data_IF_178098071982
#
_entry.id   IF_178098071982
#
_cell.length_a   1.000
_cell.length_b   1.000
_cell.length_c   1.000
_cell.angle_alpha   90.00
_cell.angle_beta   90.00
_cell.angle_gamma   90.00
#
_symmetry.space_group_name_H-M   'P 1'
#
loop_
_entity.id
_entity.type
_entity.pdbx_description
1 polymer ?
#
# COMPACT_ATOMS: atom_id res chain seq x y z
N UNK A 1 -53.68 32.98 -58.87
CA UNK A 1 -52.64 34.18 -58.91
C UNK A 1 -52.53 34.60 -57.30
N UNK A 2 -51.66 34.73 -56.62
CA UNK A 2 -51.47 34.93 -55.63
C UNK A 2 -52.09 35.07 -54.15
N UNK A 3 -51.23 33.75 -53.42
CA UNK A 3 -51.42 33.47 -52.19
C UNK A 3 -51.00 34.37 -51.37
N UNK A 4 -51.45 35.52 -50.54
CA UNK A 4 -51.02 36.49 -48.93
C UNK A 4 -51.30 35.68 -47.92
N UNK A 5 -50.14 34.63 -47.17
CA UNK A 5 -50.48 34.68 -46.19
C UNK A 5 -49.55 35.55 -45.18
N UNK A 6 -50.44 36.68 -44.46
CA UNK A 6 -49.91 37.73 -43.57
C UNK A 6 -50.24 37.01 -42.50
N UNK A 7 -48.55 37.40 -42.01
CA UNK A 7 -48.97 38.25 -40.00
C UNK A 7 -49.33 37.15 -39.20
N UNK A 8 -49.11 36.24 -38.78
CA UNK A 8 -49.30 35.58 -37.11
C UNK A 8 -48.35 34.93 -36.65
N UNK A 9 -46.70 35.08 -37.24
CA UNK A 9 -45.56 34.56 -36.63
C UNK A 9 -44.98 35.93 -36.01
N UNK A 10 -45.36 36.82 -35.77
CA UNK A 10 -44.50 38.08 -35.31
C UNK A 10 -45.05 38.69 -33.57
N UNK A 11 -46.16 38.18 -32.91
CA UNK A 11 -46.34 38.58 -31.92
C UNK A 11 -46.55 37.45 -30.91
N UNK A 12 -45.68 36.46 -31.17
CA UNK A 12 -45.98 35.13 -30.33
C UNK A 12 -44.11 34.79 -30.31
N UNK A 13 -43.40 35.67 -31.37
CA UNK A 13 -42.09 35.80 -30.70
C UNK A 13 -41.63 37.28 -29.99
N UNK A 14 -42.12 38.04 -29.73
CA UNK A 14 -41.99 38.94 -29.37
C UNK A 14 -42.34 39.10 -28.06
N UNK A 15 -43.20 38.21 -27.57
CA UNK A 15 -44.06 37.79 -25.77
C UNK A 15 -42.82 37.27 -25.50
N UNK A 16 -41.74 36.40 -25.85
CA UNK A 16 -40.95 35.29 -25.14
C UNK A 16 -40.11 35.92 -24.89
N UNK A 17 -39.20 36.85 -25.49
CA UNK A 17 -38.06 37.71 -25.75
C UNK A 17 -37.80 38.42 -24.42
N UNK A 18 -39.53 39.11 -23.91
CA UNK A 18 -39.50 39.66 -22.71
C UNK A 18 -39.40 39.17 -21.57
N UNK A 19 -39.27 37.92 -21.36
CA UNK A 19 -39.44 37.12 -19.87
C UNK A 19 -38.48 36.38 -19.60
N UNK A 20 -37.58 36.85 -20.55
CA UNK A 20 -35.38 36.07 -20.62
C UNK A 20 -34.90 37.01 -20.28
N UNK A 21 -35.03 38.35 -19.69
CA UNK A 21 -34.28 39.24 -18.57
C UNK A 21 -32.93 38.48 -17.77
N UNK A 22 -31.70 37.94 -17.86
CA UNK A 22 -30.94 37.23 -16.91
C UNK A 22 -31.64 37.60 -15.54
N UNK A 23 -32.03 36.55 -14.68
CA UNK A 23 -32.15 37.33 -13.09
C UNK A 23 -30.61 37.25 -12.58
N UNK A 24 -30.45 38.73 -12.27
CA UNK A 24 -29.09 38.50 -11.60
C UNK A 24 -29.41 37.91 -9.94
N UNK A 25 -29.41 36.41 -10.43
CA UNK A 25 -28.96 36.06 -9.03
C UNK A 25 -28.08 36.32 -7.90
N UNK A 26 -28.06 37.10 -7.08
CA UNK A 26 -27.30 37.65 -5.92
C UNK A 26 -26.64 36.15 -5.82
N UNK A 27 -25.23 36.35 -6.21
CA UNK A 27 -24.38 34.86 -5.82
C UNK A 27 -24.56 34.83 -3.96
N UNK A 28 -25.35 34.20 -3.90
CA UNK A 28 -25.58 33.51 -2.33
C UNK A 28 -24.03 33.22 -1.76
N UNK A 29 -23.63 34.06 -0.46
CA UNK A 29 -21.85 33.71 -0.30
C UNK A 29 -21.87 32.13 -0.60
N UNK A 30 -21.34 31.06 -1.13
CA UNK A 30 -20.73 29.95 -0.60
C UNK A 30 -20.07 29.73 -0.28
N UNK A 31 -20.08 28.69 0.98
CA UNK A 31 -19.22 28.60 1.76
C UNK A 31 -18.19 27.98 1.17
N UNK A 32 -16.90 28.22 1.18
CA UNK A 32 -15.59 27.30 0.89
C UNK A 32 -15.94 25.56 1.29
N UNK A 33 -15.77 25.29 -0.22
CA UNK A 33 -15.71 23.58 0.71
C UNK A 33 -14.37 22.84 2.16
N UNK A 34 -15.35 22.27 2.28
CA UNK A 34 -13.73 21.22 3.36
C UNK A 34 -12.27 21.28 2.36
N UNK A 35 -11.70 21.03 2.69
CA UNK A 35 -9.64 21.26 2.19
C UNK A 35 -9.99 20.27 0.93
N UNK A 36 -9.99 21.01 -0.48
CA UNK A 36 -10.37 20.19 -1.60
C UNK A 36 -8.75 18.93 -1.76
N UNK A 37 -7.95 18.72 -1.01
CA UNK A 37 -6.55 18.11 -1.22
C UNK A 37 -7.23 16.73 -1.57
N UNK A 38 -8.22 16.56 -0.69
CA UNK A 38 -8.89 14.71 -0.73
C UNK A 38 -9.42 14.36 -2.62
N UNK A 39 -9.98 15.37 -2.70
CA UNK A 39 -10.88 15.25 -3.80
C UNK A 39 -9.64 14.85 -5.46
N UNK A 40 -8.86 16.04 -4.58
CA UNK A 40 -7.46 16.22 -6.13
C UNK A 40 -6.70 15.15 -5.88
N UNK A 41 -6.37 14.59 -4.72
CA UNK A 41 -5.82 13.00 -4.66
C UNK A 41 -6.94 12.16 -5.30
N UNK A 42 -7.76 12.29 -4.84
CA UNK A 42 -8.86 11.01 -5.73
C UNK A 42 -9.03 11.04 -7.03
N UNK A 43 -9.03 12.21 -7.93
CA UNK A 43 -9.37 13.00 -9.03
C UNK A 43 -7.36 12.28 -9.99
N UNK A 44 -6.31 12.57 -9.13
CA UNK A 44 -5.20 12.16 -9.57
C UNK A 44 -5.08 10.59 -9.65
N UNK A 45 -5.74 9.77 -8.77
CA UNK A 45 -5.50 8.48 -9.07
C UNK A 45 -6.56 7.80 -9.65
N UNK A 46 -7.35 8.28 -10.36
CA UNK A 46 -8.23 7.97 -11.39
C UNK A 46 -7.66 8.24 -12.89
N UNK A 47 -7.06 9.53 -13.03
CA UNK A 47 -6.42 10.03 -14.06
C UNK A 47 -5.16 9.27 -14.33
N UNK A 48 -4.08 8.76 -13.23
CA UNK A 48 -2.94 7.57 -13.48
C UNK A 48 -3.77 6.79 -13.57
N UNK A 49 -5.07 6.02 -13.21
CA UNK A 49 -5.69 4.77 -14.01
C UNK A 49 -5.81 4.44 -15.46
N UNK A 50 -6.15 5.53 -15.73
CA UNK A 50 -6.52 6.10 -17.54
C UNK A 50 -5.77 6.04 -18.07
N UNK A 51 -4.32 6.92 -17.36
CA UNK A 51 -2.71 7.04 -18.48
C UNK A 51 -2.25 5.30 -17.97
N UNK A 52 -2.14 5.07 -17.26
CA UNK A 52 -1.67 3.51 -17.29
C UNK A 52 -2.28 2.67 -18.33
N UNK A 53 -3.17 2.69 -17.93
CA UNK A 53 -4.33 1.86 -19.53
C UNK A 53 -4.21 2.04 -20.82
N UNK A 54 -3.92 3.52 -21.15
CA UNK A 54 -3.60 4.60 -22.55
C UNK A 54 -2.29 3.96 -22.68
N UNK A 55 -1.20 4.06 -21.65
CA UNK A 55 0.13 3.30 -22.40
C UNK A 55 0.21 1.68 -22.28
N UNK A 56 -0.51 1.08 -21.88
CA UNK A 56 -0.29 -0.49 -21.79
C UNK A 56 -1.23 -0.59 -23.31
N UNK A 57 -2.16 0.32 -23.71
CA UNK A 57 -2.74 -0.21 -25.03
C UNK A 57 -1.28 0.15 -26.27
N UNK A 58 -0.96 1.44 -25.70
CA UNK A 58 0.05 1.88 -26.76
C UNK A 58 1.15 0.64 -26.77
N UNK A 59 1.80 0.28 -25.99
CA UNK A 59 2.79 -0.69 -26.28
C UNK A 59 1.93 -1.77 -26.69
N UNK A 60 1.02 -2.44 -26.87
CA UNK A 60 0.65 -3.86 -27.50
C UNK A 60 0.25 -3.13 -29.15
N UNK A 61 -0.26 -1.86 -29.49
CA UNK A 61 -0.27 -1.31 -30.51
C UNK A 61 0.93 -1.32 -31.39
N UNK A 62 2.58 -0.71 -30.76
CA UNK A 62 3.40 -0.86 -30.63
C UNK A 62 4.14 -2.11 -31.59
N UNK A 63 4.18 -2.99 -30.75
CA UNK A 63 4.09 -4.56 -30.53
C UNK A 63 3.53 -5.17 -31.67
N UNK A 64 2.17 -4.74 -32.19
CA UNK A 64 1.63 -5.24 -33.24
C UNK A 64 1.68 -4.66 -34.31
N UNK A 65 2.53 -3.71 -34.77
CA UNK A 65 2.93 -2.45 -35.76
C UNK A 65 2.01 -1.68 -36.09
N UNK A 66 0.51 -1.85 -35.10
CA UNK A 66 -0.71 -0.92 -35.51
C UNK A 66 -0.51 0.59 -34.96
N UNK A 67 -0.77 1.34 -36.00
CA UNK A 67 -0.89 2.96 -35.46
C UNK A 67 -2.41 3.33 -35.27
N UNK A 68 -2.56 4.25 -33.76
CA UNK A 68 -4.03 4.53 -33.78
C UNK A 68 -3.73 5.87 -33.17
N UNK A 69 -3.58 6.85 -33.86
CA UNK A 69 -3.62 7.92 -33.51
C UNK A 69 -4.64 8.91 -32.51
N UNK A 70 -5.78 8.24 -32.32
CA UNK A 70 -6.55 8.59 -31.15
C UNK A 70 -6.09 8.31 -29.86
N UNK A 71 -5.63 6.73 -29.85
CA UNK A 71 -4.44 6.54 -28.39
C UNK A 71 -3.28 7.58 -27.88
N UNK A 72 -2.72 7.81 -29.06
CA UNK A 72 -2.04 8.96 -28.85
C UNK A 72 -2.70 10.55 -28.10
N UNK A 73 -3.45 11.08 -28.98
CA UNK A 73 -4.23 12.23 -28.48
C UNK A 73 -4.85 11.90 -26.97
N UNK A 74 -5.46 10.86 -26.49
CA UNK A 74 -6.11 10.62 -25.46
C UNK A 74 -4.72 10.03 -24.64
N UNK A 75 -3.45 9.91 -24.53
CA UNK A 75 -2.44 10.01 -23.75
C UNK A 75 -2.23 11.31 -23.44
N UNK A 76 -1.78 12.19 -24.31
CA UNK A 76 -1.61 13.27 -24.41
C UNK A 76 -2.26 14.93 -23.66
N UNK A 77 -3.41 14.10 -23.66
CA UNK A 77 -4.79 14.76 -22.96
C UNK A 77 -4.74 14.47 -21.42
N UNK A 78 -3.91 12.97 -21.20
CA UNK A 78 -3.99 12.47 -20.05
C UNK A 78 -3.14 13.13 -18.49
N UNK A 79 -1.81 13.28 -19.90
CA UNK A 79 -0.52 13.64 -19.30
C UNK A 79 -0.40 14.84 -19.18
N UNK A 80 -1.12 15.82 -19.49
CA UNK A 80 -1.09 17.52 -19.49
C UNK A 80 -2.15 17.69 -18.46
N UNK A 81 -3.49 16.68 -18.18
CA UNK A 81 -4.03 16.75 -16.85
C UNK A 81 -3.72 16.43 -15.68
N UNK A 82 -2.51 15.24 -15.92
CA UNK A 82 -2.14 14.44 -14.63
C UNK A 82 -1.07 15.57 -13.71
N UNK A 83 -0.56 15.99 -14.84
CA UNK A 83 0.62 17.89 -14.80
C UNK A 83 -0.03 18.72 -13.67
N UNK A 84 -1.49 19.02 -14.12
CA UNK A 84 -1.86 19.99 -14.01
C UNK A 84 -2.30 20.14 -12.64
N UNK A 85 -2.96 18.90 -11.94
CA UNK A 85 -3.08 18.09 -11.09
C UNK A 85 -2.20 17.65 -9.86
N UNK A 86 -1.15 17.51 -10.37
CA UNK A 86 0.15 17.49 -9.76
C UNK A 86 0.46 18.68 -8.74
N UNK A 87 0.61 19.83 -9.95
CA UNK A 87 0.70 21.21 -9.30
C UNK A 87 -0.18 21.86 -8.28
N UNK A 88 -1.49 21.56 -8.58
CA UNK A 88 -2.68 22.02 -7.24
C UNK A 88 -2.73 20.96 -6.19
N UNK A 89 -2.10 19.59 -6.37
CA UNK A 89 -1.59 18.53 -5.43
C UNK A 89 -0.63 19.55 -4.32
N UNK A 90 0.50 19.54 -5.03
CA UNK A 90 2.00 20.24 -4.50
C UNK A 90 1.57 21.74 -3.47
N UNK A 91 0.68 22.52 -4.17
CA UNK A 91 0.43 23.81 -3.31
C UNK A 91 -0.57 23.48 -2.56
N UNK A 92 -1.71 22.61 -2.31
CA UNK A 92 -2.06 22.68 -1.18
C UNK A 92 -1.30 21.53 -0.40
N UNK A 93 -0.48 20.55 -0.27
CA UNK A 93 0.24 19.70 0.25
C UNK A 93 1.30 20.75 0.75
N UNK A 94 2.01 21.78 0.35
CA UNK A 94 2.38 23.06 1.62
C UNK A 94 1.92 23.42 2.47
N UNK A 95 0.39 23.55 2.50
CA UNK A 95 -0.59 23.86 3.65
C UNK A 95 -0.86 22.64 4.54
N UNK A 96 -0.51 21.48 3.94
CA UNK A 96 -0.77 20.30 5.30
C UNK A 96 -0.07 20.78 6.56
N UNK A 97 -0.93 20.36 7.90
CA UNK A 97 -0.16 20.76 9.12
C UNK A 97 1.02 20.06 9.36
N UNK A 98 1.33 18.68 8.66
CA UNK A 98 2.46 17.62 9.20
C UNK A 98 3.42 18.27 8.20
N UNK A 99 3.36 19.04 7.08
CA UNK A 99 4.14 19.52 5.98
C UNK A 99 5.44 19.89 6.64
N UNK A 100 5.76 20.45 7.00
CA UNK A 100 7.22 20.95 7.96
C UNK A 100 7.73 19.58 8.67
N UNK A 101 7.06 18.77 9.09
CA UNK A 101 7.87 17.20 9.10
C UNK A 101 8.43 16.70 7.95
N UNK A 102 7.40 15.80 6.94
CA UNK A 102 7.17 15.27 6.33
C UNK A 102 8.22 15.53 4.87
N UNK A 103 8.16 16.67 4.73
CA UNK A 103 9.11 17.23 3.85
C UNK A 103 10.91 16.85 3.80
N UNK A 104 11.07 17.26 5.25
CA UNK A 104 12.07 17.10 5.73
C UNK A 104 12.79 15.87 5.99
N UNK A 105 11.86 14.33 5.21
CA UNK A 105 12.49 13.00 5.85
C UNK A 105 13.00 12.92 4.13
N UNK A 106 14.45 12.15 3.96
CA UNK A 106 14.54 11.50 2.89
C UNK A 106 13.96 10.41 2.19
N UNK A 107 13.84 10.56 1.09
CA UNK A 107 13.27 9.47 0.16
C UNK A 107 11.89 9.78 -0.05
N UNK A 108 10.87 11.41 0.86
CA UNK A 108 9.66 11.44 0.66
C UNK A 108 9.41 12.56 -0.09
N UNK A 109 8.96 12.36 -1.17
CA UNK A 109 8.21 13.06 -2.53
C UNK A 109 7.04 13.20 -2.59
N UNK A 110 6.84 14.41 -3.19
CA UNK A 110 5.20 15.25 -2.58
C UNK A 110 4.41 14.15 -3.35
N UNK A 111 4.39 13.22 -4.60
CA UNK A 111 3.65 12.85 -4.96
C UNK A 111 2.74 11.49 -4.22
N UNK A 112 4.32 10.90 -4.06
CA UNK A 112 3.81 9.53 -3.05
C UNK A 112 3.30 9.98 -1.84
N UNK A 113 3.91 10.74 -0.58
CA UNK A 113 3.02 11.33 0.39
C UNK A 113 1.81 12.00 0.29
N UNK A 114 1.65 12.92 -0.97
CA UNK A 114 0.29 13.44 -1.06
C UNK A 114 -1.10 12.45 -1.27
N UNK A 115 -0.63 11.04 -1.92
CA UNK A 115 -1.70 10.00 -2.22
C UNK A 115 -1.56 9.37 -0.64
N UNK A 116 -1.05 9.47 0.28
CA UNK A 116 -0.84 8.63 1.70
C UNK A 116 -1.79 9.84 2.72
N UNK A 117 -1.47 11.08 2.88
CA UNK A 117 -2.03 11.55 3.39
C UNK A 117 -3.10 12.72 3.32
N UNK A 118 -3.48 12.50 1.50
CA UNK A 118 -4.72 13.01 1.01
C UNK A 118 -5.98 11.82 1.44
N UNK A 119 -5.57 10.74 1.54
CA UNK A 119 -6.72 9.45 1.50
C UNK A 119 -7.02 9.01 3.32
N UNK A 120 -6.29 9.58 4.20
CA UNK A 120 -6.36 9.67 5.41
C UNK A 120 -7.36 10.85 5.50
N UNK A 121 -8.09 10.65 6.73
CA UNK A 121 -8.66 11.75 7.67
C UNK A 121 -8.50 11.42 9.19
N UNK A 122 -7.64 12.57 9.79
CA UNK A 122 -6.78 12.42 10.55
C UNK A 122 -7.82 12.36 11.86
N UNK A 123 -9.02 13.18 12.11
CA UNK A 123 -10.26 13.24 12.94
C UNK A 123 -10.61 11.72 13.24
N UNK A 124 -10.82 11.33 12.39
CA UNK A 124 -11.49 9.72 12.27
C UNK A 124 -10.23 8.41 12.84
N UNK A 125 -9.37 9.09 13.11
CA UNK A 125 -7.98 8.32 13.56
C UNK A 125 -7.87 8.80 15.17
N UNK A 126 -8.26 8.08 16.21
CA UNK A 126 -8.13 9.01 17.48
C UNK A 126 -7.09 8.32 18.06
N UNK A 127 -6.32 6.93 17.59
CA UNK A 127 -5.50 6.37 18.32
C UNK A 127 -4.42 5.91 16.79
N UNK A 128 -3.24 6.08 16.80
CA UNK A 128 -2.65 4.60 16.12
C UNK A 128 -2.98 3.61 15.60
N UNK A 129 -3.51 2.77 16.48
CA UNK A 129 -4.25 1.83 15.98
C UNK A 129 -5.16 2.03 15.02
N UNK A 130 -6.46 2.64 15.04
CA UNK A 130 -7.15 2.90 14.18
C UNK A 130 -6.58 2.83 12.98
N UNK A 131 -5.26 4.35 12.63
CA UNK A 131 -4.79 4.49 11.84
C UNK A 131 -4.15 3.31 10.88
N UNK A 132 -3.45 2.71 11.99
CA UNK A 132 -2.48 1.46 11.55
C UNK A 132 -4.09 0.39 10.52
N UNK A 133 -4.78 -0.01 10.93
CA UNK A 133 -6.18 -0.19 10.97
C UNK A 133 -6.79 0.01 9.93
N UNK A 134 -6.86 1.02 9.67
CA UNK A 134 -7.41 1.82 8.22
C UNK A 134 -6.66 1.81 6.89
N UNK A 135 -5.49 1.47 7.28
CA UNK A 135 -4.19 1.88 6.39
C UNK A 135 -3.57 0.16 6.07
N UNK A 136 -4.62 -0.82 6.73
CA UNK A 136 -4.31 -2.37 6.54
C UNK A 136 -2.43 -2.68 6.89
N UNK A 137 -1.97 -1.76 7.77
CA UNK A 137 -0.92 -1.98 8.75
C UNK A 137 -1.34 -3.04 10.12
N UNK A 138 -2.60 -3.76 10.10
CA UNK A 138 -2.92 -4.54 11.51
C UNK A 138 -2.25 -5.66 11.23
N UNK A 139 -2.97 -6.39 12.21
CA UNK A 139 -2.30 -8.00 12.76
C UNK A 139 -3.68 -8.61 12.59
N UNK A 140 -4.55 -9.14 11.94
CA UNK A 140 -5.33 -10.13 12.52
C UNK A 140 -5.11 -11.09 12.72
N UNK A 141 -5.75 -11.85 14.52
CA UNK A 141 -5.46 -13.05 14.91
C UNK A 141 -6.37 -14.34 14.59
N UNK A 142 -5.94 -15.24 13.59
CA UNK A 142 -7.02 -16.39 13.50
C UNK A 142 -6.10 -17.51 14.37
N UNK A 143 -7.13 -18.14 14.77
CA UNK A 143 -7.00 -19.08 15.61
C UNK A 143 -7.00 -20.16 14.82
N UNK A 144 -6.29 -21.44 14.67
CA UNK A 144 -5.78 -22.38 13.76
C UNK A 144 -5.69 -23.97 14.34
N UNK A 145 -7.07 -24.65 14.33
CA UNK A 145 -7.46 -25.88 14.86
C UNK A 145 -6.23 -26.82 14.33
N UNK A 146 -6.22 -27.42 15.55
CA UNK A 146 -5.44 -28.97 15.15
C UNK A 146 -5.44 -29.57 13.96
N UNK A 147 -6.93 -29.69 13.29
CA UNK A 147 -6.76 -30.16 12.22
C UNK A 147 -6.66 -29.52 11.06
N UNK A 148 -6.87 -28.45 10.83
CA UNK A 148 -5.93 -27.01 9.84
C UNK A 148 -4.56 -27.48 9.89
N UNK A 149 -3.74 -27.72 11.23
CA UNK A 149 -2.65 -27.67 11.25
C UNK A 149 -2.19 -29.04 10.63
N UNK A 150 -2.71 -29.79 11.36
CA UNK A 150 -2.30 -31.36 10.26
C UNK A 150 -2.32 -31.06 8.87
N UNK A 151 -3.41 -30.49 8.43
CA UNK A 151 -3.67 -30.53 6.86
C UNK A 151 -2.57 -29.12 6.08
N UNK A 152 -2.17 -28.58 7.13
CA UNK A 152 -1.00 -27.42 6.32
C UNK A 152 0.33 -28.38 6.35
N UNK A 153 0.56 -29.23 7.51
CA UNK A 153 1.49 -30.29 7.27
C UNK A 153 1.17 -31.43 6.15
N UNK A 154 0.60 -32.20 5.53
CA UNK A 154 0.31 -32.93 4.92
C UNK A 154 0.98 -32.08 3.44
N UNK A 155 0.11 -30.54 2.90
CA UNK A 155 -0.08 -30.23 2.21
C UNK A 155 1.95 -29.48 1.90
N UNK A 156 2.08 -29.55 2.89
CA UNK A 156 3.73 -29.04 3.22
C UNK A 156 4.40 -30.48 2.66
N UNK A 157 4.44 -31.47 3.19
CA UNK A 157 5.00 -32.69 2.70
C UNK A 157 5.23 -32.57 1.55
N UNK A 158 3.60 -32.61 1.14
CA UNK A 158 3.03 -32.86 -0.48
C UNK A 158 3.84 -32.42 -1.59
N UNK A 159 3.68 -31.14 -1.25
CA UNK A 159 4.95 -30.23 -2.00
C UNK A 159 6.32 -30.42 -1.91
N UNK A 160 6.56 -30.81 -0.91
CA UNK A 160 8.37 -31.20 -0.56
C UNK A 160 8.47 -31.95 -1.78
N UNK A 161 7.69 -32.96 -1.55
CA UNK A 161 7.65 -34.65 -2.12
C UNK A 161 8.17 -34.46 -3.93
N UNK A 162 7.01 -33.15 -4.48
CA UNK A 162 6.67 -32.60 -5.83
C UNK A 162 8.31 -32.11 -6.15
N UNK A 163 8.98 -31.28 -5.54
CA UNK A 163 10.21 -30.21 -5.18
C UNK A 163 11.17 -31.35 -5.51
N UNK A 164 11.22 -32.21 -4.28
CA UNK A 164 12.24 -33.41 -4.70
C UNK A 164 12.38 -33.98 -6.26
N UNK A 165 11.21 -34.38 -6.85
CA UNK A 165 10.94 -35.51 -7.90
C UNK A 165 11.48 -34.39 -8.70
N UNK A 166 11.32 -33.15 -9.17
CA UNK A 166 11.51 -31.83 -9.95
C UNK A 166 13.07 -31.99 -9.69
N UNK A 167 13.65 -31.65 -8.59
CA UNK A 167 15.59 -31.71 -8.44
C UNK A 167 15.93 -32.94 -9.14
N UNK A 168 15.68 -34.13 -8.44
CA UNK A 168 15.90 -35.28 -8.94
C UNK A 168 15.92 -35.44 -10.71
N UNK A 169 15.04 -35.47 -11.44
CA UNK A 169 14.95 -35.01 -12.74
C UNK A 169 16.18 -33.86 -13.25
N UNK A 170 15.69 -32.75 -12.81
CA UNK A 170 16.86 -31.35 -13.05
C UNK A 170 18.11 -32.36 -13.00
N UNK A 171 18.70 -32.80 -11.49
CA UNK A 171 20.10 -33.09 -12.11
C UNK A 171 19.99 -34.44 -12.23
N UNK A 172 19.86 -35.29 -12.57
CA UNK A 172 19.84 -36.64 -13.40
C UNK A 172 21.29 -37.25 -13.99
N UNK A 173 21.68 -36.01 -14.65
CA UNK A 173 23.23 -35.82 -15.30
C UNK A 173 24.58 -35.39 -14.01
N UNK A 174 24.14 -34.56 -12.78
CA UNK A 174 24.88 -34.24 -12.06
C UNK A 174 24.69 -34.72 -10.25
N UNK A 175 24.74 -35.83 -10.06
CA UNK A 175 24.30 -36.73 -8.92
C UNK A 175 25.72 -36.24 -7.66
N UNK A 176 26.20 -35.24 -7.81
CA UNK A 176 26.88 -34.56 -6.52
C UNK A 176 25.65 -32.91 -6.24
N UNK A 177 25.52 -32.64 -7.02
CA UNK A 177 24.88 -31.09 -6.86
C UNK A 177 23.48 -32.25 -6.69
N UNK A 178 22.96 -33.18 -7.17
CA UNK A 178 21.67 -33.48 -6.53
C UNK A 178 21.99 -34.06 -5.07
N UNK A 179 23.11 -34.60 -4.57
CA UNK A 179 23.12 -34.95 -3.36
C UNK A 179 23.08 -33.22 -2.53
N UNK A 180 23.91 -32.52 -2.67
CA UNK A 180 23.97 -31.31 -1.65
C UNK A 180 22.61 -30.65 -1.78
N UNK A 181 21.76 -30.20 -2.97
CA UNK A 181 20.56 -29.76 -2.89
C UNK A 181 19.67 -31.42 -1.69
N UNK A 182 19.39 -32.34 -1.92
CA UNK A 182 18.80 -32.94 -1.08
C UNK A 182 19.25 -33.48 -0.06
N UNK A 183 20.67 -32.79 0.64
CA UNK A 183 20.79 -32.53 1.71
C UNK A 183 20.20 -31.39 2.73
N UNK A 184 20.74 -30.46 1.89
CA UNK A 184 19.60 -29.15 2.22
C UNK A 184 18.56 -29.35 2.53
N UNK A 185 18.04 -30.16 1.51
CA UNK A 185 16.02 -29.89 2.02
C UNK A 185 16.06 -31.23 3.00
N UNK A 186 16.95 -31.98 3.35
CA UNK A 186 16.45 -33.24 4.27
C UNK A 186 16.89 -32.39 5.51
N UNK A 187 17.85 -31.97 5.95
CA UNK A 187 18.70 -31.45 7.17
C UNK A 187 17.75 -29.80 7.21
N UNK A 188 17.05 -29.30 6.59
CA UNK A 188 16.46 -28.06 7.05
C UNK A 188 14.96 -28.11 6.99
N UNK A 189 14.35 -28.49 6.18
CA UNK A 189 12.92 -29.09 5.96
C UNK A 189 12.29 -29.95 6.34
N UNK A 190 13.09 -31.18 6.59
CA UNK A 190 12.55 -32.34 7.30
C UNK A 190 12.38 -32.55 8.95
N UNK A 191 13.41 -31.64 9.14
CA UNK A 191 13.89 -31.68 10.85
C UNK A 191 13.23 -30.74 11.37
N UNK A 192 12.69 -29.75 10.85
CA UNK A 192 11.98 -28.15 11.36
C UNK A 192 10.12 -28.86 11.01
N UNK A 193 9.92 -29.73 9.98
CA UNK A 193 8.77 -30.67 10.36
C UNK A 193 8.63 -32.00 11.32
N UNK A 194 9.64 -32.75 11.81
CA UNK A 194 10.10 -33.65 12.36
C UNK A 194 9.51 -33.03 13.91
N UNK A 195 10.83 -32.31 14.36
CA UNK A 195 10.90 -31.51 15.86
C UNK A 195 9.28 -30.52 16.39
N UNK A 196 8.63 -30.16 14.88
CA UNK A 196 6.88 -29.56 15.42
C UNK A 196 6.29 -30.59 15.32
N UNK A 197 6.30 -31.70 14.93
CA UNK A 197 5.51 -32.80 14.70
C UNK A 197 5.65 -33.50 16.15
N UNK A 198 7.41 -33.79 16.05
CA UNK A 198 7.92 -34.60 17.47
C UNK A 198 7.56 -33.91 19.24
N UNK A 199 7.92 -32.49 19.18
CA UNK A 199 7.12 -31.71 19.99
C UNK A 199 5.26 -32.00 20.32
N UNK A 200 4.87 -32.47 18.87
CA UNK A 200 3.36 -31.57 19.70
C UNK A 200 2.51 -33.52 18.87
N UNK A 201 3.14 -34.29 18.86
CA UNK A 201 2.40 -35.98 18.94
C UNK A 201 2.59 -36.60 19.97
N UNK A 202 3.36 -36.03 21.13
CA UNK A 202 3.33 -36.43 22.69
C UNK A 202 2.00 -36.60 23.09
N UNK A 203 1.25 -35.66 22.78
CA UNK A 203 -0.26 -34.61 23.47
C UNK A 203 -0.70 -34.46 22.22
N UNK A 204 -2.10 -34.46 22.45
CA UNK A 204 -3.26 -33.57 21.68
C UNK A 204 -2.62 -32.53 21.36
N UNK A 205 -2.45 -31.90 19.82
CA UNK A 205 -2.32 -30.58 18.94
C UNK A 205 -3.34 -29.90 19.77
N UNK A 206 -3.30 -28.50 20.51
CA UNK A 206 -3.68 -27.72 21.15
C UNK A 206 -4.20 -26.61 19.69
N UNK A 207 -5.40 -26.06 19.92
CA UNK A 207 -5.37 -24.33 19.19
C UNK A 207 -4.78 -23.78 19.12
N UNK A 208 -4.05 -22.77 18.32
CA UNK A 208 -3.34 -21.99 18.09
C UNK A 208 -3.26 -20.66 17.29
N UNK A 209 -3.18 -19.44 18.19
CA UNK A 209 -3.29 -18.15 17.74
C UNK A 209 -2.22 -17.64 16.67
N UNK A 210 -2.38 -17.55 15.52
CA UNK A 210 -1.53 -16.99 14.55
C UNK A 210 -1.92 -15.72 14.45
N UNK A 211 -0.60 -14.40 14.23
CA UNK A 211 -0.87 -13.10 13.79
C UNK A 211 -1.08 -13.43 12.00
N UNK A 212 -1.94 -12.55 11.67
CA UNK A 212 -2.08 -12.45 9.63
C UNK A 212 -2.06 -10.77 9.66
N UNK A 213 -1.27 -10.55 8.28
CA UNK A 213 -1.78 -9.35 7.46
C UNK A 213 -3.30 -9.25 6.99
N UNK A 214 -3.71 -8.53 6.81
CA UNK A 214 -5.42 -8.78 6.58
C UNK A 214 -5.09 -8.86 4.77
N UNK A 215 -5.70 -9.50 4.38
CA UNK A 215 -5.60 -10.50 2.49
C UNK A 215 -7.19 -9.83 2.26
N UNK A 216 -7.45 -9.46 0.98
CA UNK A 216 -8.65 -9.51 0.47
C UNK A 216 -8.93 -11.05 0.27
N UNK A 217 -8.70 -12.01 0.02
CA UNK A 217 -9.06 -13.81 0.54
C UNK A 217 -9.70 -13.61 1.52
N UNK A 218 -9.64 -13.33 2.98
CA UNK A 218 -9.86 -13.00 4.01
C UNK A 218 -11.53 -12.49 4.08
N UNK A 219 -11.79 -11.63 3.57
CA UNK A 219 -12.66 -10.81 3.06
C UNK A 219 -13.76 -11.26 2.02
N UNK A 220 -13.44 -12.27 0.99
CA UNK A 220 -14.00 -12.75 -0.10
C UNK A 220 -14.54 -14.00 0.70
N UNK A 221 -13.90 -14.84 1.07
CA UNK A 221 -14.93 -16.02 1.67
C UNK A 221 -15.61 -15.47 2.69
N UNK A 222 -15.91 -14.40 3.45
CA UNK A 222 -16.87 -14.75 4.07
C UNK A 222 -17.78 -13.15 3.35
N UNK A 223 -17.74 -12.94 2.43
CA UNK A 223 -18.67 -11.94 1.68
C UNK A 223 -18.70 -10.59 2.54
N UNK A 224 -17.32 -10.03 3.35
CA UNK A 224 -18.23 -8.88 4.27
C UNK A 224 -16.88 -7.57 3.53
N UNK A 225 -17.38 -6.64 3.59
CA UNK A 225 -16.76 -5.44 2.87
C UNK A 225 -15.19 -5.28 3.56
N UNK A 226 -13.89 -5.03 2.94
CA UNK A 226 -12.91 -5.03 3.79
C UNK A 226 -12.92 -3.49 4.91
N UNK A 227 -12.06 -4.28 5.69
CA UNK A 227 -12.01 -3.19 7.48
C UNK A 227 -10.62 -2.09 7.05
N UNK A 228 -10.14 -1.90 5.88
CA UNK A 228 -9.45 -1.12 5.43
C UNK A 228 -9.28 -0.78 3.81
N UNK A 229 -8.58 0.51 3.84
CA UNK A 229 -8.24 1.29 2.56
C UNK A 229 -7.08 0.41 1.95
N UNK A 230 -7.92 -0.02 0.69
CA UNK A 230 -6.71 -0.91 -0.07
C UNK A 230 -5.58 0.15 -0.72
N UNK A 231 -6.29 1.43 -1.56
CA UNK A 231 -5.62 2.19 -1.52
C UNK A 231 -4.67 2.67 -1.09
N UNK A 232 -4.89 3.15 -0.05
CA UNK A 232 -3.76 3.93 1.25
C UNK A 232 -3.27 2.50 1.44
N UNK A 233 -3.53 1.24 1.53
CA UNK A 233 -2.51 0.12 1.95
C UNK A 233 -1.36 0.24 0.85
N UNK A 234 -1.37 0.07 -0.47
CA UNK A 234 -0.44 0.37 -1.24
C UNK A 234 0.04 1.57 -1.58
N UNK A 235 -0.57 2.62 -1.39
CA UNK A 235 0.55 3.80 -1.28
C UNK A 235 1.57 3.64 -0.77
N UNK A 236 0.88 3.44 1.20
CA UNK A 236 1.95 3.01 2.32
C UNK A 236 3.16 1.89 1.71
N UNK A 237 3.12 1.17 1.13
CA UNK A 237 4.21 0.70 0.34
C UNK A 237 4.73 1.01 -0.90
N UNK A 238 4.37 1.75 -2.00
CA UNK A 238 5.14 2.73 -3.04
C UNK A 238 5.84 4.05 -1.84
N UNK A 239 5.29 4.45 -0.96
CA UNK A 239 6.30 5.51 0.02
C UNK A 239 7.34 4.61 0.33
N UNK A 240 7.16 3.42 1.55
CA UNK A 240 8.08 2.66 2.08
C UNK A 240 9.19 2.51 1.29
N UNK A 241 8.61 1.96 -0.74
CA UNK A 241 9.71 1.33 -0.99
C UNK A 241 10.93 2.72 -1.47
N UNK A 242 9.83 4.03 -1.95
CA UNK A 242 10.77 4.84 -1.71
C UNK A 242 11.96 5.34 -0.72
N UNK A 243 11.33 5.18 0.52
CA UNK A 243 12.11 5.68 1.59
C UNK A 243 13.39 4.26 1.83
N UNK A 244 12.90 3.17 1.49
CA UNK A 244 14.35 2.32 1.69
C UNK A 244 15.40 2.40 0.46
N UNK A 245 15.15 2.97 -1.04
CA UNK A 245 15.88 3.12 -2.20
C UNK A 245 16.89 4.60 -1.80
N UNK A 246 16.17 5.28 -0.65
CA UNK A 246 16.55 7.03 -0.35
C UNK A 246 18.34 6.19 0.44
N UNK A 247 17.75 5.44 0.90
CA UNK A 247 18.64 4.97 2.21
C UNK A 247 19.19 6.09 3.03
N UNK A 248 18.22 6.64 3.97
CA UNK A 248 17.49 7.31 4.83
C UNK A 248 17.72 6.71 6.56
N UNK A 249 17.03 7.54 7.38
CA UNK A 249 17.05 6.91 8.67
C UNK A 249 16.05 6.18 8.55
N UNK A 250 14.94 6.12 8.14
CA UNK A 250 13.54 5.03 8.00
C UNK A 250 14.28 3.74 7.02
N UNK A 251 15.14 3.84 6.27
CA UNK A 251 15.83 2.78 5.58
C UNK A 251 16.98 1.82 6.81
N UNK A 252 17.93 2.56 7.40
CA UNK A 252 18.46 2.11 8.84
C UNK A 252 17.55 1.37 10.14
N UNK A 253 16.31 1.70 10.34
CA UNK A 253 15.60 0.97 11.17
C UNK A 253 14.51 0.07 10.06
N UNK A 254 14.42 0.05 9.26
CA UNK A 254 13.97 -1.38 8.56
C UNK A 254 14.99 -1.89 8.10
N UNK A 255 15.99 -2.05 8.09
CA UNK A 255 17.48 -2.84 7.65
C UNK A 255 17.46 -3.41 9.12
N UNK A 256 17.43 -2.73 10.57
CA UNK A 256 17.76 -3.44 11.91
C UNK A 256 16.28 -4.54 12.09
N UNK A 257 15.19 -3.75 11.58
CA UNK A 257 14.02 -4.60 12.08
C UNK A 257 14.17 -5.85 10.72
N UNK A 258 14.57 -5.64 9.54
CA UNK A 258 14.89 -6.95 8.92
C UNK A 258 15.57 -7.72 9.36
N UNK A 259 17.12 -7.54 9.98
CA UNK A 259 17.75 -8.40 10.54
C UNK A 259 17.43 -9.02 11.47
N UNK A 260 17.01 -8.40 13.02
CA UNK A 260 16.30 -8.77 13.79
C UNK A 260 15.15 -10.00 13.62
N UNK A 261 13.89 -9.75 12.32
CA UNK A 261 13.31 -10.32 11.96
C UNK A 261 13.95 -12.12 11.39
N UNK A 262 15.37 -11.84 10.20
CA UNK A 262 15.88 -13.04 10.28
C UNK A 262 16.56 -14.03 11.30
N UNK A 263 16.93 -13.24 12.36
CA UNK A 263 18.16 -13.64 13.72
C UNK A 263 16.97 -14.61 14.06
N UNK A 264 15.54 -13.86 14.27
CA UNK A 264 14.16 -15.14 14.81
C UNK A 264 14.04 -15.96 14.28
N UNK A 265 13.68 -15.77 13.26
CA UNK A 265 13.55 -16.89 12.41
C UNK A 265 14.57 -18.05 12.17
N UNK A 266 15.60 -17.70 12.12
CA UNK A 266 16.60 -18.80 11.88
C UNK A 266 17.00 -19.64 13.66
N UNK A 267 17.10 -18.36 14.30
CA UNK A 267 16.75 -18.81 15.81
C UNK A 267 15.48 -20.58 16.21
N UNK A 268 14.62 -20.00 15.15
CA UNK A 268 13.64 -20.59 15.45
C UNK A 268 13.63 -22.37 14.59
N UNK A 269 14.60 -22.05 13.73
CA UNK A 269 14.74 -23.47 12.76
C UNK A 269 14.25 -23.15 11.45
N UNK A 270 13.73 -21.96 11.56
CA UNK A 270 13.14 -21.34 10.28
C UNK A 270 13.67 -21.18 8.76
N UNK A 271 13.64 -22.04 8.03
CA UNK A 271 14.62 -21.35 6.66
C UNK A 271 14.00 -20.51 5.56
N UNK A 272 14.90 -19.65 5.55
CA UNK A 272 14.64 -18.20 4.61
C UNK A 272 15.13 -18.72 3.00
N UNK A 273 13.52 -19.05 2.34
CA UNK A 273 14.22 -19.26 0.71
C UNK A 273 13.96 -18.47 -0.16
N UNK A 274 14.46 -18.06 -1.18
CA UNK A 274 14.03 -17.22 -2.51
C UNK A 274 12.14 -17.66 -3.00
N UNK A 275 11.61 -16.72 -3.52
CA UNK A 275 10.30 -17.49 -3.90
C UNK A 275 10.43 -18.09 -4.86
N UNK A 276 11.47 -17.94 -5.61
CA UNK A 276 11.70 -19.00 -6.72
C UNK A 276 11.78 -20.08 -6.30
N UNK A 277 12.35 -20.60 -5.38
CA UNK A 277 12.84 -21.79 -4.66
C UNK A 277 11.69 -22.70 -4.22
N UNK A 278 10.67 -21.76 -3.93
CA UNK A 278 9.50 -22.47 -2.93
C UNK A 278 8.60 -23.93 -3.95
N UNK A 279 8.50 -24.83 -3.29
CA UNK A 279 7.85 -25.44 -4.07
C UNK A 279 6.32 -25.09 -4.99
N UNK A 280 5.32 -25.46 -5.53
CA UNK A 280 4.36 -25.31 -6.02
C UNK A 280 3.47 -26.53 -5.17
N UNK A 281 1.86 -25.92 -5.53
CA UNK A 281 1.07 -27.37 -5.30
C UNK A 281 0.49 -27.76 -6.25
N UNK A 282 -0.29 -28.68 -5.85
CA UNK A 282 -1.19 -29.53 -7.44
C UNK A 282 -2.06 -28.14 -8.82
N UNK A 283 -1.82 -26.76 -7.77
CA UNK A 283 -2.64 -26.48 -8.74
C UNK A 283 -1.86 -25.07 -9.57
N UNK A 284 -0.48 -25.59 -9.15
CA UNK A 284 0.51 -25.00 -9.67
C UNK A 284 0.97 -23.54 -8.62
N UNK A 285 0.60 -23.37 -7.76
CA UNK A 285 0.38 -22.35 -6.94
C UNK A 285 1.79 -22.42 -6.32
N UNK A 286 2.53 -21.24 -6.28
CA UNK A 286 3.56 -21.40 -5.17
C UNK A 286 3.03 -21.18 -3.59
N UNK A 287 3.97 -22.17 -2.39
CA UNK A 287 3.25 -21.98 -1.64
C UNK A 287 4.55 -22.01 0.34
N UNK A 288 4.33 -21.69 0.77
CA UNK A 288 5.57 -21.53 1.81
C UNK A 288 4.88 -22.92 2.82
N UNK A 289 6.25 -24.15 2.69
CA UNK A 289 5.98 -25.65 3.36
C UNK A 289 6.02 -24.79 5.32
N UNK A 290 5.38 -25.45 5.87
CA UNK A 290 6.09 -25.50 7.04
C UNK A 290 7.05 -25.44 7.38
N UNK A 291 7.61 -24.49 8.63
CA UNK A 291 9.25 -24.35 8.75
C UNK A 291 10.18 -23.49 7.99
N UNK A 292 9.19 -22.98 6.85
CA UNK A 292 9.63 -22.16 5.46
C UNK A 292 9.18 -20.97 5.54
N UNK A 293 10.07 -19.95 4.64
CA UNK A 293 9.85 -18.18 4.60
C UNK A 293 10.22 -17.96 3.43
N UNK A 294 9.68 -16.98 2.25
CA UNK A 294 9.77 -16.33 1.27
C UNK A 294 10.96 -15.20 1.94
N UNK A 295 12.04 -15.17 1.11
CA UNK A 295 13.04 -13.51 1.32
C UNK A 295 11.49 -12.29 1.24
N UNK A 296 10.74 -12.98 0.12
CA UNK A 296 10.05 -11.13 -0.07
C UNK A 296 9.33 -11.73 0.88
N UNK A 297 8.76 -12.38 1.77
CA UNK A 297 7.72 -12.44 2.81
C UNK A 297 8.84 -11.78 4.53
N UNK A 298 10.12 -11.97 4.56
CA UNK A 298 10.60 -11.51 5.09
C UNK A 298 10.99 -9.78 4.92
N UNK A 299 11.16 -9.46 4.04
CA UNK A 299 11.31 -7.92 2.62
C UNK A 299 9.44 -7.45 4.19
N UNK A 300 8.55 -8.07 3.14
CA UNK A 300 7.26 -7.49 3.54
C UNK A 300 6.77 -6.97 5.25
N UNK A 301 7.29 -8.05 5.82
CA UNK A 301 7.34 -8.40 7.47
C UNK A 301 8.13 -6.51 8.23
N UNK A 302 9.28 -6.36 7.65
CA UNK A 302 10.41 -5.69 7.91
C UNK A 302 9.85 -4.02 7.12
N UNK A 303 9.31 -3.89 6.04
CA UNK A 303 8.95 -3.00 5.52
C UNK A 303 7.52 -2.21 6.74
N UNK A 304 6.09 -3.45 6.55
CA UNK A 304 5.57 -3.29 7.64
C UNK A 304 5.65 -2.44 8.61
N UNK A 305 6.91 -3.23 9.76
CA UNK A 305 7.44 -2.65 10.94
C UNK A 305 8.02 -0.70 10.47
N UNK A 306 8.67 -0.70 9.11
CA UNK A 306 8.68 0.56 9.27
C UNK A 306 7.79 1.57 8.75
N UNK A 307 6.61 0.94 8.00
CA UNK A 307 5.59 1.58 7.34
C UNK A 307 4.45 1.73 9.08
N UNK A 308 4.52 1.40 10.04
CA UNK A 308 3.81 0.98 11.66
C UNK A 308 4.79 2.26 12.02
N UNK A 309 5.76 2.31 11.95
CA UNK A 309 6.99 3.76 12.51
C UNK A 309 6.48 4.88 11.83
N UNK A 310 6.51 5.16 10.71
CA UNK A 310 6.30 6.22 9.85
C UNK A 310 4.54 6.77 10.27
N UNK A 311 3.55 5.63 9.94
CA UNK A 311 1.99 6.00 10.27
C UNK A 311 2.43 6.60 11.81
N UNK A 312 3.10 6.09 12.68
CA UNK A 312 3.08 6.83 14.09
C UNK A 312 3.32 7.94 14.28
N UNK A 313 4.97 8.19 13.40
CA UNK A 313 5.08 9.86 13.50
C UNK A 313 4.39 10.68 12.89
N UNK A 314 3.42 10.24 11.80
CA UNK A 314 2.55 10.64 10.86
C UNK A 314 1.49 11.53 11.82
N UNK A 315 0.86 10.68 12.41
CA UNK A 315 -0.02 10.30 13.75
C UNK A 315 0.05 11.75 14.13
N UNK A 316 0.85 11.27 14.98
CA UNK A 316 1.91 12.10 16.08
C UNK A 316 1.36 13.74 16.09
N UNK A 317 2.63 13.72 14.60
CA UNK A 317 2.70 15.39 14.22
C UNK A 317 1.91 15.90 13.17
N UNK A 318 0.95 15.00 13.17
CA UNK A 318 -0.54 15.89 12.12
C UNK A 318 -1.42 15.89 13.43
N UNK A 319 -1.77 15.15 14.04
CA UNK A 319 -2.87 15.64 15.09
C UNK A 319 -1.74 16.72 16.58
N UNK A 320 -0.71 16.83 16.59
CA UNK A 320 0.09 17.81 17.77
C UNK A 320 -0.48 19.63 17.14
N UNK A 321 -0.07 19.20 15.46
CA UNK A 321 -0.21 20.51 14.91
C UNK A 321 -1.70 20.66 14.70
N UNK A 322 -2.97 20.24 14.54
CA UNK A 322 -4.19 20.22 14.43
C UNK A 322 -4.43 20.62 16.26
N UNK A 323 -3.98 20.29 17.06
CA UNK A 323 -4.06 20.62 18.36
C UNK A 323 -5.40 19.10 19.16
N UNK A 324 -5.69 18.57 18.42
CA UNK A 324 -6.06 17.20 18.86
C UNK A 324 -5.41 16.11 19.92
N UNK A 325 -6.46 15.51 20.66
CA UNK A 325 -6.18 14.42 21.60
C UNK A 325 -4.38 13.28 20.89
N UNK A 326 -3.24 13.17 22.21
CA UNK A 326 -2.72 12.49 21.25
C UNK A 326 -2.67 11.40 22.85
N UNK A 327 -2.99 10.13 22.39
CA UNK A 327 -2.81 9.10 22.92
C UNK A 327 -1.31 8.76 23.34
N UNK A 328 -0.70 8.36 24.34
CA UNK A 328 0.32 7.42 24.35
C UNK A 328 0.12 6.33 23.60
N UNK A 329 1.66 6.12 23.15
CA UNK A 329 1.48 5.35 21.95
C UNK A 329 0.94 3.73 22.10
N UNK A 330 0.27 3.28 21.34
CA UNK A 330 -0.34 1.50 21.71
C UNK A 330 0.32 0.70 22.47
N UNK A 331 1.57 0.76 21.60
CA UNK A 331 3.18 -0.17 22.16
C UNK A 331 3.35 -0.18 23.79
N UNK A 332 2.92 1.23 24.50
CA UNK A 332 3.30 1.07 26.01
C UNK A 332 1.74 0.65 26.96
N UNK A 333 0.65 0.78 25.83
CA UNK A 333 -0.67 0.84 27.05
C UNK A 333 -0.82 -0.93 27.09
N UNK A 334 -0.11 -1.88 26.17
CA UNK A 334 -1.29 -3.21 26.09
C UNK A 334 0.02 -3.61 25.79
N UNK A 335 1.40 -3.46 25.46
CA UNK A 335 2.45 -4.32 25.27
C UNK A 335 3.99 -4.65 25.84
N UNK A 336 3.58 -3.78 26.98
CA UNK A 336 5.04 -3.99 28.06
C UNK A 336 6.10 -3.64 27.36
N UNK A 337 6.28 -3.41 26.55
CA UNK A 337 7.85 -2.88 25.85
C UNK A 337 8.05 -1.25 26.49
N UNK A 338 9.59 -1.69 27.18
CA UNK A 338 10.22 -0.58 27.81
C UNK A 338 10.15 0.68 27.19
N UNK A 339 10.17 2.14 27.84
CA UNK A 339 10.46 3.45 27.45
C UNK A 339 11.43 3.54 26.57
N UNK A 340 12.60 2.64 26.34
CA UNK A 340 13.67 3.33 25.59
C UNK A 340 13.43 2.60 24.05
N UNK A 341 12.37 2.47 23.47
CA UNK A 341 11.98 2.03 22.35
C UNK A 341 11.32 3.49 21.54
N UNK A 342 11.12 4.40 22.17
CA UNK A 342 10.42 5.76 21.44
C UNK A 342 11.03 6.29 20.23
N UNK A 343 10.97 6.51 19.09
CA UNK A 343 11.75 6.98 18.53
C UNK A 343 10.98 8.26 17.85
N UNK A 344 11.50 9.81 18.15
CA UNK A 344 11.17 10.68 17.91
C UNK A 344 10.71 10.67 16.66
N UNK A 345 9.48 11.28 16.23
CA UNK A 345 9.44 12.00 14.60
C UNK A 345 10.32 12.54 14.20
N UNK A 346 10.89 14.19 14.66
CA UNK A 346 12.29 14.77 14.67
C UNK A 346 13.42 14.51 14.14
N UNK A 347 13.92 13.50 15.28
CA UNK A 347 14.91 12.37 15.26
C UNK A 347 14.91 11.98 13.83
N UNK A 348 13.42 11.45 13.39
CA UNK A 348 13.87 10.90 11.89
C UNK A 348 14.08 11.58 10.50
N UNK A 349 14.02 13.25 11.15
CA UNK A 349 14.24 13.95 9.75
C UNK A 349 16.18 14.44 9.73
N UNK A 350 16.12 14.44 8.02
CA UNK A 350 17.51 14.58 7.29
C UNK A 350 17.64 15.92 6.83
N UNK A 351 16.49 15.95 5.60
CA UNK A 351 16.68 17.60 4.65
C UNK A 351 16.88 19.00 5.81
N UNK A 352 17.49 20.06 5.61
CA UNK A 352 17.28 21.29 5.97
C UNK A 352 15.90 21.95 5.80
N UNK A 353 15.65 22.43 6.44
CA UNK A 353 13.79 23.45 6.61
C UNK A 353 14.22 24.30 5.03
N UNK A 354 13.03 23.63 3.88
CA UNK A 354 13.19 24.74 2.98
C UNK A 354 12.57 26.02 2.95
N UNK A 355 13.64 26.64 2.21
CA UNK A 355 13.58 27.86 2.46
C UNK A 355 12.38 28.50 2.07
N UNK A 356 11.82 29.77 2.82
CA UNK A 356 10.38 29.70 2.08
C UNK A 356 10.67 30.89 0.81
N UNK A 357 9.35 30.18 0.66
CA UNK A 357 8.57 30.68 -1.12
C UNK A 357 8.68 32.17 -0.76
N UNK A 358 10.04 32.32 -2.28
CA UNK A 358 9.98 33.96 -2.51
C UNK A 358 8.78 34.58 -2.70
N UNK A 359 8.05 35.53 -2.01
CA UNK A 359 6.25 36.43 -2.60
C UNK A 359 7.03 36.72 -4.27
N UNK A 360 6.16 36.17 -5.01
CA UNK A 360 5.91 36.71 -6.25
C UNK A 360 5.79 37.85 -6.02
N UNK A 361 6.67 39.58 -6.05
CA UNK A 361 6.23 40.48 -6.12
C UNK A 361 4.93 41.00 -7.72
N UNK A 362 4.11 40.54 -7.18
CA UNK A 362 2.70 41.07 -8.05
C UNK A 362 3.22 42.61 -8.72
N UNK A 363 3.94 42.60 -9.50
CA UNK A 363 4.14 43.55 -10.25
C UNK A 363 2.53 44.19 -10.87
N UNK A 364 1.78 45.28 -10.39
CA UNK A 364 0.81 45.87 -10.20
C UNK A 364 0.91 46.88 -11.79
#
# INVERSE_FOLDING_TARGET
MAYRCGNHATQFLNNQEAEMAPKTVAEEPTRPPKSPFSFLVDAKLSVEKSTTRTKIRQTHLENNKVNDPYTDRVRDLLESTEETIDGWITEELRKHPAYPWFSRIKGIGNENIAKVVGLVDIHKAPTISSLWRYAGMHVTNVVVTPEQQLEEAEKSLAGLQSKLAELRKKYAKNPEKEAEDIQVLRSHKIGGLAFALQGRFGHDLEPVTRGYAPTRSMYKATGTKLDYNSELRVMCFRLAGSLIKAQGKYAEFYDRAKLGIVQKLQAEGTLIVPTLELPTNGNGKIFEPVGTIATGHVHMRAQRKMNKLFLSHLWLVWRQAEGLPVSKPYTHAILGHAEAGLIDPWDMVEKKPAPKPRRKTVTV
#
